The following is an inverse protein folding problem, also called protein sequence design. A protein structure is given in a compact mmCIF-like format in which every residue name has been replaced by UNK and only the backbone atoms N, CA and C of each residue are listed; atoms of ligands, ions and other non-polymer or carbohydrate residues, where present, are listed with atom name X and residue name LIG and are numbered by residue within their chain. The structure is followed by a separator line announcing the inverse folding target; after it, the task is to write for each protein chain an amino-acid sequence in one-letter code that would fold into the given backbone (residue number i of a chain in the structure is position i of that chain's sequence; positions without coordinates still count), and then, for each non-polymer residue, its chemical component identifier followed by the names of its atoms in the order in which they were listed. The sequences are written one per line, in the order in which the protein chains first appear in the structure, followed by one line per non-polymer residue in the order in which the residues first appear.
data_IF_899026144441
#
_entry.id   IF_899026144441
#
_cell.length_a   1.000
_cell.length_b   1.000
_cell.length_c   1.000
_cell.angle_alpha   90.00
_cell.angle_beta   90.00
_cell.angle_gamma   90.00
#
_symmetry.space_group_name_H-M   'P 1'
#
loop_
_entity.id
_entity.type
_entity.pdbx_description
1 polymer ?
#
# COMPACT_ATOMS: atom_id res chain seq x y z
N UNK A 1 -18.22 11.97 3.54
CA UNK A 1 -17.13 11.16 4.24
C UNK A 1 -16.11 10.85 3.27
N UNK A 2 -16.84 9.65 1.86
CA UNK A 2 -15.87 9.40 1.44
C UNK A 2 -15.32 10.47 0.52
N UNK A 3 -15.79 11.17 -0.22
CA UNK A 3 -15.34 12.19 -1.63
C UNK A 3 -14.85 13.58 -0.97
N UNK A 4 -15.55 13.59 0.44
CA UNK A 4 -15.11 14.71 1.28
C UNK A 4 -13.06 14.32 1.81
N UNK A 5 -12.59 13.16 2.24
CA UNK A 5 -11.80 12.47 2.60
C UNK A 5 -11.13 12.88 1.51
N UNK A 6 -11.40 12.06 -0.08
CA UNK A 6 -10.84 12.55 -1.21
C UNK A 6 -10.17 13.89 -1.87
N UNK A 7 -11.05 14.72 -1.26
CA UNK A 7 -11.16 16.40 -1.69
C UNK A 7 -9.54 16.66 -0.02
N UNK A 8 -9.76 16.34 1.00
CA UNK A 8 -8.76 16.69 1.76
C UNK A 8 -7.86 16.04 2.08
N UNK A 9 -7.31 14.59 1.32
CA UNK A 9 -5.73 14.33 1.25
C UNK A 9 -4.40 14.36 1.23
N UNK A 10 -4.67 15.28 0.73
CA UNK A 10 -3.46 16.33 0.31
C UNK A 10 -3.13 17.62 1.35
N UNK A 11 -3.91 17.68 2.08
CA UNK A 11 -4.32 18.94 3.22
C UNK A 11 -3.24 17.63 4.65
N UNK A 12 -4.13 16.69 4.91
CA UNK A 12 -3.95 15.96 5.56
C UNK A 12 -2.46 15.06 5.67
N UNK A 13 -1.91 14.59 4.46
CA UNK A 13 -0.82 14.53 3.85
C UNK A 13 -0.01 15.22 3.86
N UNK A 14 0.32 16.78 4.40
CA UNK A 14 1.05 18.03 4.45
C UNK A 14 1.22 18.24 5.98
N UNK A 15 -0.02 17.53 7.05
CA UNK A 15 -0.14 17.47 8.32
C UNK A 15 0.39 16.33 9.02
N UNK A 16 0.44 15.17 8.64
CA UNK A 16 1.45 14.18 8.70
C UNK A 16 3.03 14.18 8.44
N UNK A 17 2.89 15.65 7.90
CA UNK A 17 4.46 15.62 7.91
C UNK A 17 5.16 14.67 6.56
N UNK A 18 4.36 14.13 5.85
CA UNK A 18 4.57 13.05 4.48
C UNK A 18 5.21 13.84 3.49
N UNK A 19 6.61 13.18 3.09
CA UNK A 19 7.37 13.95 1.79
C UNK A 19 6.74 14.34 0.78
N UNK A 20 6.80 15.19 0.15
CA UNK A 20 6.73 15.88 -1.59
C UNK A 20 5.65 14.47 -2.52
N UNK A 21 6.55 13.53 -2.66
CA UNK A 21 6.42 12.76 -3.44
C UNK A 21 5.25 11.34 -2.89
N UNK A 22 5.16 11.73 -1.86
CA UNK A 22 4.28 10.94 -0.87
C UNK A 22 2.93 11.23 -0.93
N UNK A 23 1.76 10.49 -1.48
CA UNK A 23 -0.02 11.03 -1.87
C UNK A 23 -0.25 9.69 -0.72
N UNK A 24 -1.74 10.02 -0.53
CA UNK A 24 -2.73 9.42 0.70
C UNK A 24 -3.60 9.28 -0.86
N UNK A 25 -4.30 7.98 -0.77
CA UNK A 25 -5.21 7.11 -1.25
C UNK A 25 -6.40 6.99 -0.23
N UNK A 26 -7.27 7.38 -0.48
CA UNK A 26 -8.73 6.94 0.73
C UNK A 26 -9.09 5.58 0.33
N UNK A 27 -9.45 4.92 1.23
CA UNK A 27 -9.79 3.68 0.96
C UNK A 27 -11.32 3.82 1.38
N UNK A 28 -11.38 3.61 2.62
CA UNK A 28 -12.88 3.40 3.59
C UNK A 28 -12.85 4.87 4.68
N UNK A 29 -13.62 5.35 4.64
CA UNK A 29 -14.14 6.07 5.66
C UNK A 29 -15.23 5.44 6.70
N UNK A 30 -14.96 5.25 7.89
CA UNK A 30 -15.94 4.87 9.04
C UNK A 30 -16.49 5.79 10.05
N UNK A 31 -17.27 6.14 10.32
CA UNK A 31 -17.59 7.30 11.64
C UNK A 31 -18.21 6.22 12.58
N UNK A 32 -18.23 6.86 13.69
CA UNK A 32 -18.57 6.18 14.99
C UNK A 32 -19.63 7.43 15.44
N UNK A 33 -20.90 6.91 16.26
CA UNK A 33 -22.12 7.53 17.11
C UNK A 33 -21.38 8.58 17.32
N UNK A 34 -20.56 9.41 17.63
CA UNK A 34 -20.27 10.31 18.07
C UNK A 34 -19.95 11.28 17.49
N UNK A 35 -19.57 11.07 15.99
CA UNK A 35 -19.46 11.76 14.77
C UNK A 35 -18.04 11.48 14.82
N UNK A 36 -16.77 11.14 15.22
CA UNK A 36 -15.48 10.63 14.95
C UNK A 36 -15.62 9.80 13.78
N UNK A 37 -14.35 10.56 12.89
CA UNK A 37 -14.17 9.33 11.53
C UNK A 37 -13.20 8.74 12.10
N UNK A 38 -12.81 7.56 10.90
CA UNK A 38 -11.97 6.62 10.92
C UNK A 38 -11.32 6.76 9.64
N UNK A 39 -10.55 7.21 8.99
CA UNK A 39 -9.99 7.26 7.40
C UNK A 39 -8.75 5.85 7.23
N UNK A 40 -9.37 5.57 6.34
CA UNK A 40 -8.20 4.20 6.44
C UNK A 40 -7.45 4.84 4.80
N UNK A 41 -6.19 4.78 4.78
CA UNK A 41 -5.35 5.48 3.14
C UNK A 41 -4.55 4.27 2.92
N UNK A 42 -4.31 4.34 1.86
CA UNK A 42 -3.14 3.89 1.52
C UNK A 42 -2.06 4.83 1.00
N UNK A 43 -0.92 4.59 0.62
CA UNK A 43 0.45 5.37 0.26
C UNK A 43 0.80 5.10 -0.69
N UNK A 44 1.02 6.33 -1.42
CA UNK A 44 2.07 5.73 -2.75
C UNK A 44 3.39 6.87 -2.65
N UNK A 45 4.40 6.42 -3.15
CA UNK A 45 5.88 7.29 -3.26
C UNK A 45 6.20 7.28 -5.04
N UNK A 46 6.21 8.59 -5.32
CA UNK A 46 6.04 9.02 -6.96
C UNK A 46 5.49 7.85 -7.85
N UNK A 47 3.86 7.93 -7.35
CA UNK A 47 3.01 7.57 -8.08
C UNK A 47 2.86 5.67 -8.00
N UNK A 48 3.92 5.19 -7.33
CA UNK A 48 3.98 3.97 -6.83
C UNK A 48 3.05 3.29 -5.42
N UNK A 49 2.54 2.10 -5.45
CA UNK A 49 1.99 1.61 -4.10
C UNK A 49 2.92 1.47 -3.31
N UNK A 50 2.70 1.63 -1.99
CA UNK A 50 3.34 1.77 -0.57
C UNK A 50 2.60 0.37 0.11
N UNK A 51 2.93 -0.74 -0.03
CA UNK A 51 3.13 -2.46 0.43
C UNK A 51 2.71 -2.03 1.82
N UNK A 52 2.30 -2.51 2.63
CA UNK A 52 2.82 -2.42 4.34
C UNK A 52 2.65 -0.58 4.99
N UNK A 53 2.68 0.24 3.94
CA UNK A 53 2.62 1.83 4.04
C UNK A 53 1.45 2.28 4.65
N UNK A 54 0.33 1.88 5.13
CA UNK A 54 -0.80 2.13 4.95
C UNK A 54 -1.02 2.39 6.38
N UNK A 55 -2.17 3.65 6.91
CA UNK A 55 -2.48 4.56 7.90
C UNK A 55 -3.48 4.57 8.11
N UNK A 56 -4.30 4.65 9.09
CA UNK A 56 -5.52 4.91 9.46
C UNK A 56 -5.62 6.08 10.53
N UNK A 57 -6.66 7.32 10.32
CA UNK A 57 -6.36 8.70 10.56
C UNK A 57 -7.72 8.95 11.21
N UNK A 58 -7.36 9.31 12.64
CA UNK A 58 -8.64 9.52 13.54
C UNK A 58 -8.93 11.04 13.52
N UNK A 59 -10.21 11.43 13.56
CA UNK A 59 -10.58 12.74 13.52
C UNK A 59 -11.72 13.12 14.25
N UNK A 60 -11.68 13.56 14.92
CA UNK A 60 -12.68 14.55 15.70
C UNK A 60 -13.94 14.68 14.73
N UNK A 61 -15.50 14.94 15.36
CA UNK A 61 -16.45 15.59 14.88
C UNK A 61 -16.25 16.58 13.82
N UNK A 62 -14.97 17.56 14.96
CA UNK A 62 -15.04 19.01 14.08
C UNK A 62 -13.73 18.98 13.15
N UNK A 63 -13.39 17.74 12.53
CA UNK A 63 -12.38 17.79 11.70
C UNK A 63 -10.99 17.40 12.54
N UNK A 64 -10.94 18.02 13.67
CA UNK A 64 -9.23 17.55 13.80
C UNK A 64 -8.85 16.88 14.07
N UNK A 65 -7.25 15.96 13.64
CA UNK A 65 -6.90 15.16 14.01
C UNK A 65 -6.21 14.46 15.56
N UNK A 66 -7.19 13.43 15.97
CA UNK A 66 -6.78 12.95 17.08
C UNK A 66 -5.81 11.76 17.20
N UNK A 67 -5.36 11.08 16.14
CA UNK A 67 -4.82 9.99 16.52
C UNK A 67 -4.12 9.23 15.06
N UNK A 68 -3.13 8.71 14.76
CA UNK A 68 -2.76 8.14 13.57
C UNK A 68 -2.08 6.91 13.95
N UNK A 69 -2.41 6.29 13.06
CA UNK A 69 -2.34 4.18 13.29
C UNK A 69 -1.21 4.00 12.26
N UNK A 70 -0.09 3.60 12.30
CA UNK A 70 0.57 3.34 10.86
C UNK A 70 1.15 1.77 10.70
N UNK A 71 1.07 1.30 9.89
CA UNK A 71 1.23 -0.01 9.41
C UNK A 71 2.79 -0.09 9.72
N UNK A 72 3.32 0.68 9.83
CA UNK A 72 5.30 1.02 9.50
C UNK A 72 5.69 2.07 10.14
N UNK A 73 6.96 1.58 11.16
CA UNK A 73 7.69 2.63 11.60
C UNK A 73 8.49 3.41 10.77
N UNK A 74 8.67 3.48 9.70
CA UNK A 74 9.04 3.30 8.45
C UNK A 74 9.25 5.35 7.98
N UNK A 75 10.19 5.46 8.24
CA UNK A 75 10.04 7.60 8.12
C UNK A 75 10.13 7.81 6.42
N UNK A 76 9.52 9.25 6.58
CA UNK A 76 9.10 9.61 5.02
C UNK A 76 10.63 9.42 4.43
N UNK A 77 11.58 10.14 4.86
CA UNK A 77 13.15 10.04 4.84
C UNK A 77 14.06 8.68 4.46
N UNK A 78 13.28 7.68 4.97
CA UNK A 78 13.41 6.51 4.77
C UNK A 78 13.32 5.88 3.50
N UNK A 79 11.55 6.17 3.00
CA UNK A 79 10.71 6.02 1.55
C UNK A 79 11.49 7.21 0.95
N UNK A 80 11.78 8.06 0.79
CA UNK A 80 12.40 9.13 -0.26
C UNK A 80 13.79 8.43 -0.83
N UNK A 81 14.63 7.95 0.34
CA UNK A 81 15.99 7.24 -0.12
C UNK A 81 15.83 5.98 -0.91
N UNK A 82 14.47 5.45 -1.36
CA UNK A 82 14.16 3.89 -2.34
C UNK A 82 15.04 4.19 -3.51
N UNK A 83 15.02 3.44 -4.03
CA UNK A 83 15.80 3.83 -5.73
C UNK A 83 14.45 3.23 -6.23
N UNK A 84 13.73 3.94 -7.13
CA UNK A 84 12.61 3.40 -7.94
C UNK A 84 12.74 3.02 -9.58
N UNK A 85 14.38 3.08 -9.88
CA UNK A 85 14.54 2.22 -10.99
C UNK A 85 15.01 0.93 -10.85
N UNK A 86 14.23 -0.01 -11.29
CA UNK A 86 14.16 -1.98 -11.32
C UNK A 86 15.28 -1.98 -11.90
N UNK A 87 16.48 -2.54 -11.58
CA UNK A 87 17.43 -3.84 -11.95
C UNK A 87 16.75 -5.16 -13.02
N UNK A 88 15.83 -5.22 -11.64
CA UNK A 88 15.35 -6.36 -11.86
C UNK A 88 14.07 -6.43 -13.07
N UNK A 89 14.07 -7.34 -14.42
CA UNK A 89 13.36 -7.29 -15.62
C UNK A 89 11.59 -7.70 -14.85
N UNK A 90 10.37 -7.21 -15.15
CA UNK A 90 9.22 -7.81 -14.90
C UNK A 90 9.55 -9.12 -15.12
N UNK A 91 9.34 -9.59 -16.62
CA UNK A 91 9.56 -11.42 -17.11
C UNK A 91 10.29 -12.22 -15.66
N UNK A 92 11.55 -12.00 -15.11
CA UNK A 92 12.13 -12.82 -14.07
C UNK A 92 11.51 -12.65 -12.78
N UNK A 93 10.79 -11.42 -12.37
CA UNK A 93 9.92 -11.08 -11.26
C UNK A 93 8.89 -12.53 -11.52
N UNK A 94 8.06 -12.51 -12.52
CA UNK A 94 7.22 -13.16 -12.91
C UNK A 94 7.39 -14.70 -13.24
N UNK A 95 8.31 -15.17 -13.72
CA UNK A 95 9.23 -16.29 -13.40
C UNK A 95 9.94 -17.06 -11.97
N UNK A 96 10.03 -15.96 -11.66
CA UNK A 96 10.26 -16.59 -9.59
C UNK A 96 8.82 -16.39 -8.88
N UNK A 97 7.77 -15.54 -8.91
CA UNK A 97 6.64 -15.88 -8.49
C UNK A 97 5.66 -17.45 -8.93
N UNK A 98 6.05 -17.49 -10.03
CA UNK A 98 4.92 -18.83 -10.36
C UNK A 98 6.02 -20.01 -9.95
N UNK A 99 7.31 -20.02 -9.73
CA UNK A 99 7.98 -21.03 -9.19
C UNK A 99 7.91 -21.05 -8.02
N UNK A 100 7.68 -19.95 -7.22
CA UNK A 100 7.23 -20.41 -5.63
C UNK A 100 5.81 -20.79 -5.64
N UNK A 101 4.72 -20.23 -6.37
CA UNK A 101 3.32 -20.68 -6.79
C UNK A 101 3.41 -22.30 -6.65
N UNK A 102 4.21 -22.64 -7.75
CA UNK A 102 4.31 -24.38 -8.18
C UNK A 102 4.55 -24.75 -6.96
N UNK A 103 5.30 -24.54 -5.88
CA UNK A 103 6.16 -25.16 -5.13
C UNK A 103 5.13 -25.45 -4.01
N UNK A 104 4.17 -24.60 -4.01
CA UNK A 104 2.55 -24.35 -3.18
C UNK A 104 1.56 -25.31 -4.14
N UNK A 105 1.72 -25.55 -5.12
CA UNK A 105 0.85 -26.90 -5.49
C UNK A 105 0.37 -25.99 -6.84
N UNK A 106 0.39 -24.93 -6.86
CA UNK A 106 -0.35 -24.03 -8.55
C UNK A 106 0.11 -24.29 -9.64
N UNK A 107 -0.63 -24.59 -10.43
CA UNK A 107 -0.92 -24.97 -12.12
C UNK A 107 -0.83 -24.10 -12.89
N UNK A 108 -0.54 -22.79 -12.11
CA UNK A 108 -0.76 -21.38 -13.27
C UNK A 108 0.56 -21.45 -14.09
N UNK A 109 0.17 -21.14 -14.95
CA UNK A 109 1.20 -20.58 -16.80
C UNK A 109 2.00 -19.55 -16.40
N UNK A 110 1.50 -18.50 -16.12
CA UNK A 110 0.84 -17.10 -15.84
C UNK A 110 0.91 -16.48 -14.91
N UNK A 111 1.31 -15.35 -14.08
CA UNK A 111 0.57 -13.79 -13.80
C UNK A 111 -0.92 -13.99 -13.75
N UNK A 112 -1.76 -13.26 -13.26
CA UNK A 112 -2.98 -12.69 -13.78
C UNK A 112 -3.04 -11.49 -14.24
N UNK A 113 -2.04 -10.95 -13.75
CA UNK A 113 -1.51 -9.36 -14.36
C UNK A 113 -0.01 -9.31 -14.92
N UNK A 114 0.52 -8.59 -15.37
CA UNK A 114 1.94 -8.07 -15.36
C UNK A 114 2.39 -7.64 -13.94
N UNK A 115 3.50 -7.81 -13.27
CA UNK A 115 4.30 -7.53 -12.52
C UNK A 115 4.07 -6.04 -12.44
N UNK A 116 3.52 -5.65 -11.19
CA UNK A 116 3.50 -4.26 -10.79
C UNK A 116 4.63 -3.23 -10.16
N UNK A 117 5.28 -3.07 -9.93
CA UNK A 117 6.32 -1.57 -9.20
C UNK A 117 5.47 -1.54 -7.79
N UNK A 118 6.57 -1.61 -7.08
CA UNK A 118 5.79 -0.58 -5.72
C UNK A 118 7.54 -0.97 -4.48
N UNK A 119 6.49 0.08 -3.83
CA UNK A 119 7.67 0.23 -2.58
C UNK A 119 7.45 -0.74 -1.66
N UNK A 120 7.90 -1.64 -0.86
CA UNK A 120 7.75 -2.94 0.10
C UNK A 120 8.11 -2.66 1.45
N UNK A 121 7.18 -1.75 1.98
CA UNK A 121 7.43 -1.60 3.63
C UNK A 121 7.03 -3.03 5.09
N UNK A 122 6.65 -4.17 4.01
CA UNK A 122 6.86 -5.58 5.32
C UNK A 122 7.48 -5.82 6.19
N UNK A 123 9.12 -5.67 5.62
CA UNK A 123 9.57 -6.39 5.82
C UNK A 123 11.18 -5.88 6.46
N UNK A 124 10.86 -4.68 6.67
CA UNK A 124 11.61 -3.79 7.65
C UNK A 124 12.48 -2.06 6.57
N UNK A 125 13.60 -1.91 6.04
CA UNK A 125 13.81 -0.96 5.62
C UNK A 125 13.27 -1.11 4.18
N UNK A 126 12.70 0.29 3.86
CA UNK A 126 11.54 0.43 2.53
C UNK A 126 12.77 -0.17 1.28
N UNK A 127 12.03 -0.66 0.48
CA UNK A 127 13.08 -0.92 -1.06
C UNK A 127 11.68 -1.35 -1.67
N UNK A 128 12.43 -1.05 -3.40
CA UNK A 128 11.93 -1.17 -4.42
C UNK A 128 11.53 -2.72 -4.81
N UNK A 129 9.84 -2.99 -5.07
CA UNK A 129 9.91 -4.80 -5.30
C UNK A 129 9.14 -4.37 -6.51
N UNK A 130 8.48 -6.01 -6.96
CA UNK A 130 7.56 -5.99 -7.92
C UNK A 130 6.26 -6.77 -6.95
N UNK A 131 4.73 -6.46 -7.27
CA UNK A 131 3.58 -7.32 -6.30
C UNK A 131 3.96 -8.29 -7.86
N UNK A 132 3.11 -9.49 -7.89
CA UNK A 132 3.30 -10.42 -8.94
C UNK A 132 1.92 -11.04 -8.37
N UNK A 133 0.88 -10.90 -9.00
CA UNK A 133 -0.60 -12.20 -8.19
C UNK A 133 -0.32 -13.39 -9.08
N UNK A 134 -0.42 -14.24 -8.75
CA UNK A 134 -0.53 -15.88 -9.40
C UNK A 134 -2.32 -16.69 -8.62
N UNK A 135 -2.88 -16.47 -9.51
CA UNK A 135 -4.19 -17.39 -9.35
C UNK A 135 -3.62 -18.28 -8.94
N UNK A 136 -5.13 -18.92 -8.37
CA UNK A 136 -4.72 -20.58 -8.26
C UNK A 136 -6.34 -20.84 -7.31
N UNK A 137 -6.35 -22.12 -6.66
CA UNK A 137 -7.54 -22.50 -6.14
C UNK A 137 -6.63 -23.62 -5.11
N UNK A 138 -6.90 -23.03 -4.03
CA UNK A 138 -6.41 -23.98 -2.53
C UNK A 138 -6.93 -25.37 -2.67
N UNK A 139 -6.58 -26.36 -2.20
CA UNK A 139 -6.88 -27.65 -2.03
C UNK A 139 -8.45 -27.61 -1.69
N UNK A 140 -8.82 -26.79 -0.38
CA UNK A 140 -10.26 -26.77 -0.52
C UNK A 140 -11.22 -26.25 -1.60
N UNK A 141 -10.90 -25.34 -2.51
CA UNK A 141 -11.28 -24.91 -3.49
C UNK A 141 -11.42 -23.12 -3.21
N UNK A 142 -11.01 -22.87 -2.13
CA UNK A 142 -10.80 -21.44 -1.81
C UNK A 142 -9.80 -20.62 -3.43
N UNK A 143 -10.17 -19.57 -3.98
CA UNK A 143 -9.20 -18.81 -4.64
C UNK A 143 -8.01 -18.50 -3.82
#
# INVERSE_FOLDING_TARGET
LLSEANATKAATAKELGLGSTEKLVVRDVVQDRDGTTHTRYERTLDGLPVLGGDLVVKESAAGRTEGVSKASKATSAQLKAVGLTADVAPAAAEKQALGAAKAEGSKAKKAENAPRKVVWLGGGSPQLAYETVVGGLQHDGTP
#
